data_IF_085974189746
#
_entry.id   IF_085974189746
#
_cell.length_a   1.000
_cell.length_b   1.000
_cell.length_c   1.000
_cell.angle_alpha   90.00
_cell.angle_beta   90.00
_cell.angle_gamma   90.00
#
_symmetry.space_group_name_H-M   'P 1'
#
loop_
_entity.id
_entity.type
_entity.pdbx_description
1 polymer ?
#
# COMPACT_ATOMS: atom_id res chain seq x y z
N UNK A 1 14.93 -43.88 7.73
CA UNK A 1 14.92 -42.95 6.86
C UNK A 1 13.48 -42.88 6.07
N UNK A 2 13.38 -41.09 6.85
CA UNK A 2 13.63 -40.58 5.72
C UNK A 2 12.75 -40.70 4.39
N UNK A 3 11.84 -39.74 3.86
CA UNK A 3 12.39 -38.15 3.42
C UNK A 3 10.78 -37.41 3.88
N UNK A 4 10.91 -36.59 4.85
CA UNK A 4 10.07 -35.40 4.67
C UNK A 4 9.91 -34.60 3.47
N UNK A 5 9.14 -34.87 2.28
CA UNK A 5 8.90 -34.25 1.15
C UNK A 5 8.00 -32.74 1.60
N UNK A 6 9.09 -31.81 2.41
CA UNK A 6 8.82 -30.06 2.55
C UNK A 6 8.98 -30.07 0.49
N UNK A 7 7.48 -30.08 0.39
CA UNK A 7 7.43 -29.41 -1.25
C UNK A 7 7.79 -27.52 -1.13
N UNK A 8 7.98 -27.28 -2.07
CA UNK A 8 8.16 -26.00 -2.49
C UNK A 8 7.18 -25.01 -1.94
N UNK A 9 7.02 -24.39 -0.95
CA UNK A 9 6.44 -23.12 -0.08
C UNK A 9 5.50 -22.50 -0.87
N UNK A 10 4.63 -23.46 -0.84
CA UNK A 10 3.12 -22.50 -1.64
C UNK A 10 3.45 -21.20 -1.60
N UNK A 11 3.33 -20.39 -3.10
CA UNK A 11 2.91 -19.25 -3.05
C UNK A 11 2.48 -18.69 -1.79
N UNK A 12 2.42 -17.85 -0.69
CA UNK A 12 1.91 -17.61 0.60
C UNK A 12 0.90 -16.85 -0.33
N UNK A 13 -0.27 -17.61 0.15
CA UNK A 13 -1.77 -17.05 0.06
C UNK A 13 -2.17 -15.72 0.39
N UNK A 14 -1.70 -14.90 -0.65
CA UNK A 14 -2.25 -13.31 -0.19
C UNK A 14 -3.39 -13.48 0.80
N UNK A 15 -3.76 -12.39 1.50
CA UNK A 15 -4.73 -12.26 2.45
C UNK A 15 -5.45 -11.43 1.35
N UNK A 16 -6.92 -11.94 1.50
CA UNK A 16 -8.17 -11.52 0.61
C UNK A 16 -8.19 -10.04 0.28
N UNK A 17 -7.97 -9.57 1.51
CA UNK A 17 -8.12 -7.73 1.80
C UNK A 17 -6.95 -7.27 0.88
N UNK A 18 -6.63 -7.98 0.72
CA UNK A 18 -5.07 -7.32 0.58
C UNK A 18 -4.53 -7.34 -0.73
N UNK A 19 -4.91 -8.73 -1.54
CA UNK A 19 -5.34 -9.08 -2.85
C UNK A 19 -6.28 -7.72 -3.69
N UNK A 20 -7.67 -7.70 -2.88
CA UNK A 20 -8.46 -6.90 -3.19
C UNK A 20 -8.24 -5.33 -3.37
N UNK A 21 -7.11 -5.03 -2.40
CA UNK A 21 -6.50 -3.90 -1.90
C UNK A 21 -5.86 -3.38 -3.71
N UNK A 22 -5.20 -4.37 -3.80
CA UNK A 22 -3.69 -4.12 -4.76
C UNK A 22 -4.79 -4.51 -6.60
N UNK A 23 -5.86 -5.01 -6.71
CA UNK A 23 -7.05 -4.82 -7.84
C UNK A 23 -7.45 -3.84 -8.17
N UNK A 24 -8.12 -2.92 -6.64
CA UNK A 24 -8.61 -1.82 -6.73
C UNK A 24 -7.79 -0.97 -6.78
N UNK A 25 -6.80 -0.59 -6.68
CA UNK A 25 -5.60 0.36 -6.95
C UNK A 25 -5.15 0.35 -7.91
N UNK A 26 -4.89 -0.53 -9.14
CA UNK A 26 -4.55 -0.74 -10.48
C UNK A 26 -5.80 0.02 -11.29
N UNK A 27 -6.66 -0.60 -11.04
CA UNK A 27 -8.01 0.35 -11.82
C UNK A 27 -8.80 1.18 -11.17
N UNK A 28 -7.81 1.76 -10.18
CA UNK A 28 -7.55 3.23 -9.93
C UNK A 28 -8.53 4.17 -8.65
N UNK A 29 -9.34 2.88 -8.68
CA UNK A 29 -11.20 2.52 -7.53
C UNK A 29 -10.08 3.12 -6.27
N UNK A 30 -9.47 4.05 -6.17
CA UNK A 30 -8.38 4.74 -4.82
C UNK A 30 -9.16 4.09 -3.29
N UNK A 31 -10.42 4.81 -3.61
CA UNK A 31 -11.57 4.89 -2.25
C UNK A 31 -11.57 3.63 -2.04
N UNK A 32 -11.92 2.53 -2.60
CA UNK A 32 -12.32 1.41 -2.38
C UNK A 32 -11.03 0.61 -2.03
N UNK A 33 -10.33 0.91 -2.33
CA UNK A 33 -9.02 0.18 -2.45
C UNK A 33 -8.32 0.52 -0.96
N UNK A 34 -8.25 1.84 -0.60
CA UNK A 34 -8.13 2.33 0.70
C UNK A 34 -9.23 1.05 1.96
N UNK A 35 -10.09 1.46 1.55
CA UNK A 35 -11.57 1.00 2.44
C UNK A 35 -11.32 -0.31 2.63
N UNK A 36 -10.80 -1.65 1.64
CA UNK A 36 -10.50 -2.64 1.35
C UNK A 36 -9.25 -3.06 2.79
N UNK A 37 -8.42 -2.53 3.39
CA UNK A 37 -7.36 -2.39 4.13
C UNK A 37 -7.89 -2.02 5.62
N UNK A 38 -9.08 -1.06 5.51
CA UNK A 38 -9.32 -0.56 7.14
C UNK A 38 -9.60 -1.57 8.27
N UNK A 39 -10.43 -2.47 7.25
CA UNK A 39 -10.81 -3.28 8.55
C UNK A 39 -9.87 -4.43 9.27
N UNK A 40 -8.67 -4.91 8.33
CA UNK A 40 -7.74 -5.60 8.24
C UNK A 40 -6.65 -4.96 9.33
N UNK A 41 -6.53 -3.49 8.50
CA UNK A 41 -5.71 -2.67 9.98
C UNK A 41 -6.15 -2.01 11.23
N UNK A 42 -7.53 -2.37 11.28
CA UNK A 42 -7.96 -1.75 12.80
C UNK A 42 -7.94 -3.23 13.95
N UNK A 43 -7.89 -4.13 13.19
CA UNK A 43 -7.59 -5.41 13.83
C UNK A 43 -6.26 -5.87 14.16
N UNK A 44 -5.52 -5.58 13.06
CA UNK A 44 -3.91 -6.01 13.20
C UNK A 44 -2.99 -4.99 13.93
N UNK A 45 -3.40 -3.63 13.51
CA UNK A 45 -2.25 -2.21 13.68
C UNK A 45 -1.12 -2.30 13.12
N UNK A 46 -1.31 -3.18 12.24
CA UNK A 46 -0.45 -3.00 10.72
C UNK A 46 -0.23 -1.62 10.39
N UNK A 47 1.11 -1.50 10.75
CA UNK A 47 1.71 -0.03 10.05
C UNK A 47 2.11 -0.28 8.67
N UNK A 48 1.78 -1.19 7.69
CA UNK A 48 2.45 -1.10 6.43
C UNK A 48 0.97 -1.14 5.90
N UNK A 49 -0.32 -1.49 6.50
CA UNK A 49 -1.33 -1.44 6.00
C UNK A 49 -1.86 -0.20 6.34
N UNK A 50 -1.33 0.66 7.28
CA UNK A 50 -1.72 2.29 7.65
C UNK A 50 -1.24 2.54 6.58
N UNK A 51 0.00 2.75 6.05
CA UNK A 51 0.88 3.42 4.72
C UNK A 51 0.14 3.21 3.61
N UNK A 52 -0.05 1.89 3.40
CA UNK A 52 -1.24 1.42 2.26
C UNK A 52 -2.42 2.48 1.85
N UNK A 53 -3.10 2.49 3.52
CA UNK A 53 -4.34 3.72 2.78
C UNK A 53 -3.73 4.44 3.14
N UNK A 54 -2.82 5.14 3.60
CA UNK A 54 -2.76 6.86 3.31
C UNK A 54 -2.15 6.94 2.16
N UNK A 55 -1.36 6.14 1.39
CA UNK A 55 -1.02 6.30 0.36
C UNK A 55 -2.09 5.95 -1.02
N UNK A 56 -3.13 5.32 -0.82
CA UNK A 56 -4.07 4.96 -1.42
C UNK A 56 -5.19 6.66 -1.12
N UNK A 57 -5.28 6.84 -0.06
CA UNK A 57 -6.33 8.16 0.64
C UNK A 57 -5.48 9.19 -0.33
N UNK A 58 -3.82 9.43 -0.62
CA UNK A 58 -3.51 10.52 -0.98
C UNK A 58 -4.56 10.67 -3.01
N UNK A 59 -4.36 9.63 -3.22
CA UNK A 59 -4.70 9.34 -4.80
C UNK A 59 -6.15 9.56 -4.99
N UNK A 60 -7.02 9.62 -3.82
CA UNK A 60 -8.73 10.05 -3.89
C UNK A 60 -8.73 11.69 -3.66
N UNK A 61 -7.27 12.13 -3.17
CA UNK A 61 -7.18 13.79 -3.06
C UNK A 61 -6.25 14.52 -4.32
N UNK A 62 -5.95 13.52 -4.92
CA UNK A 62 -6.17 13.44 -6.24
C UNK A 62 -6.97 14.04 -7.64
N UNK A 63 -7.60 12.63 -6.91
CA UNK A 63 -9.35 12.74 -7.68
C UNK A 63 -10.36 13.85 -7.44
N UNK A 64 -10.01 14.35 -6.14
CA UNK A 64 -11.16 15.47 -5.51
C UNK A 64 -10.42 16.68 -5.49
N UNK A 65 -9.12 17.20 -6.56
CA UNK A 65 -8.47 18.33 -6.43
C UNK A 65 -8.02 18.85 -5.30
N UNK A 66 -7.73 18.10 -4.09
CA UNK A 66 -7.81 18.39 -2.99
C UNK A 66 -6.08 18.67 -2.15
N UNK A 67 -5.46 19.59 -3.21
CA UNK A 67 -3.46 19.74 -3.09
C UNK A 67 -3.05 19.44 -1.60
N UNK A 68 -4.17 20.24 -0.60
CA UNK A 68 -3.47 19.75 1.08
C UNK A 68 -3.73 18.23 1.31
N UNK A 69 -4.96 17.38 0.73
CA UNK A 69 -4.66 16.24 1.78
C UNK A 69 -3.88 15.32 0.64
N UNK A 70 -3.63 15.55 -0.70
CA UNK A 70 -2.22 14.71 -1.47
C UNK A 70 -1.24 15.06 -0.21
N UNK A 71 -0.75 16.35 -0.36
CA UNK A 71 0.67 16.22 0.68
C UNK A 71 0.40 15.77 1.79
N UNK A 72 -0.58 15.87 3.01
CA UNK A 72 -0.55 15.61 4.08
C UNK A 72 -0.33 13.58 4.51
N UNK A 73 -1.64 13.42 3.30
CA UNK A 73 -1.62 11.74 3.49
C UNK A 73 0.20 11.11 2.90
N UNK A 74 0.71 11.53 1.87
CA UNK A 74 1.84 11.42 1.13
C UNK A 74 2.62 11.30 2.81
N UNK A 75 3.05 12.63 2.93
CA UNK A 75 3.69 12.95 4.28
C UNK A 75 3.83 11.83 5.38
N UNK A 76 2.19 11.43 5.41
CA UNK A 76 2.60 10.50 6.85
C UNK A 76 2.12 9.10 5.96
N UNK A 77 2.23 8.88 5.00
CA UNK A 77 2.38 7.39 4.46
C UNK A 77 4.27 7.14 4.51
N UNK A 78 5.00 8.06 4.19
CA UNK A 78 6.20 8.05 3.64
C UNK A 78 6.91 7.11 4.72
N UNK A 79 7.37 8.02 6.21
CA UNK A 79 7.77 7.45 7.40
C UNK A 79 7.62 5.88 7.75
N UNK A 80 6.35 5.54 7.42
CA UNK A 80 5.73 4.28 7.53
C UNK A 80 6.50 3.41 6.56
N UNK A 81 6.26 3.76 5.45
CA UNK A 81 6.71 2.98 4.18
C UNK A 81 8.40 2.72 3.85
N UNK A 82 9.11 4.07 4.77
CA UNK A 82 10.63 3.59 5.04
C UNK A 82 11.08 2.81 5.87
N UNK A 83 10.45 2.61 6.93
CA UNK A 83 10.65 1.28 7.75
C UNK A 83 10.37 0.04 7.13
N UNK A 84 9.93 -0.37 5.83
CA UNK A 84 9.61 -1.23 5.26
C UNK A 84 10.15 -1.69 4.31
N UNK A 85 11.51 -0.41 3.91
CA UNK A 85 11.90 -0.84 2.03
C UNK A 85 13.00 -2.18 2.51
N UNK A 86 13.70 -2.53 1.37
CA UNK A 86 13.46 -2.42 0.18
C UNK A 86 12.39 -2.35 -0.59
N UNK A 87 11.51 -3.87 -0.14
CA UNK A 87 10.60 -4.53 -0.53
C UNK A 87 9.46 -4.79 0.85
N UNK A 88 8.42 -4.78 0.54
CA UNK A 88 7.68 -5.51 1.94
C UNK A 88 6.38 -6.02 1.62
N UNK A 89 6.07 -7.33 2.15
CA UNK A 89 4.54 -7.81 1.54
C UNK A 89 4.86 -8.30 -0.04
N UNK A 90 5.65 -8.39 -0.74
CA UNK A 90 5.84 -8.34 -2.22
C UNK A 90 5.86 -7.24 -2.82
N UNK A 91 5.53 -5.64 -2.76
CA UNK A 91 5.46 -4.44 -2.84
C UNK A 91 7.20 -3.87 -2.99
N UNK A 92 6.90 -2.82 -4.36
CA UNK A 92 8.61 -2.12 -4.02
C UNK A 92 8.56 -0.99 -3.77
N UNK A 93 8.94 -1.16 -2.41
CA UNK A 93 8.68 0.39 -1.25
C UNK A 93 9.42 1.26 -1.53
N UNK A 94 10.80 0.65 -2.19
CA UNK A 94 11.89 2.23 -2.91
C UNK A 94 10.75 2.64 -3.84
N UNK A 95 10.33 2.08 -4.93
CA UNK A 95 9.55 2.79 -6.33
C UNK A 95 8.61 3.51 -5.57
N UNK A 96 7.84 3.17 -4.68
CA UNK A 96 6.31 3.86 -3.85
C UNK A 96 7.40 4.97 -3.12
N UNK A 97 8.39 5.07 -2.66
CA UNK A 97 8.56 6.18 -1.52
C UNK A 97 9.62 7.03 -2.83
N UNK A 98 10.09 6.48 -4.11
CA UNK A 98 10.26 7.68 -5.16
C UNK A 98 9.49 8.40 -5.68
N UNK A 99 8.07 7.31 -6.06
CA UNK A 99 7.05 7.88 -6.38
C UNK A 99 6.15 9.21 -5.58
N UNK A 100 6.61 8.98 -4.39
CA UNK A 100 6.15 9.61 -2.85
C UNK A 100 6.70 11.32 -2.88
N UNK A 101 8.18 11.15 -3.68
CA UNK A 101 8.91 12.33 -3.51
C UNK A 101 8.40 12.94 -4.53
N UNK A 102 8.27 12.20 -5.68
CA UNK A 102 8.41 12.86 -7.21
C UNK A 102 6.35 13.90 -6.91
N UNK A 103 5.02 13.34 -6.35
CA UNK A 103 4.08 13.86 -6.30
C UNK A 103 4.53 15.11 -5.11
N UNK A 104 5.24 14.54 -3.98
CA UNK A 104 4.99 16.25 -3.31
C UNK A 104 6.02 16.89 -3.53
N UNK A 105 6.93 16.43 -4.63
CA UNK A 105 7.80 18.02 -5.31
C UNK A 105 6.54 18.61 -6.35
N UNK A 106 5.82 18.04 -7.31
CA UNK A 106 5.16 18.67 -8.06
C UNK A 106 3.89 19.28 -6.92
N UNK A 107 3.07 19.01 -6.31
CA UNK A 107 2.75 19.30 -5.26
C UNK A 107 3.22 20.74 -4.26
N UNK A 108 4.52 21.00 -4.35
CA UNK A 108 4.93 21.97 -3.52
C UNK A 108 5.21 22.56 -4.31
N UNK A 109 5.59 22.97 -5.62
CA UNK A 109 5.78 23.78 -7.37
C UNK A 109 4.92 24.37 -7.65
N UNK A 110 3.38 23.40 -7.81
CA UNK A 110 2.68 23.95 -8.25
C UNK A 110 1.52 24.27 -7.27
N UNK A 111 1.62 25.45 -6.43
CA UNK A 111 0.79 25.75 -4.96
C UNK A 111 -0.61 26.27 -5.85
N UNK A 112 -0.62 26.99 -6.76
CA UNK A 112 -1.79 27.84 -7.27
C UNK A 112 -2.51 26.82 -8.26
N UNK A 113 -2.12 25.47 -8.55
CA UNK A 113 -2.64 25.21 -9.99
C UNK A 113 -4.42 25.13 -9.47
N UNK A 114 -4.99 24.72 -10.07
CA UNK A 114 -6.70 24.88 -9.84
C UNK A 114 -6.78 23.51 -9.40
N UNK A 115 -8.03 22.85 -8.69
CA UNK A 115 -8.43 21.63 -8.63
C UNK A 115 -8.88 20.63 -9.34
N UNK A 116 -9.17 20.77 -10.93
CA UNK A 116 -9.26 19.98 -11.75
C UNK A 116 -7.41 19.67 -12.27
N UNK A 117 -6.52 20.57 -12.10
CA UNK A 117 -5.29 20.08 -12.67
C UNK A 117 -4.50 18.96 -12.19
N UNK A 118 -5.18 18.44 -10.61
CA UNK A 118 -4.35 17.77 -9.87
C UNK A 118 -3.94 16.04 -10.54
N UNK A 119 -5.12 15.64 -11.32
CA UNK A 119 -4.98 13.89 -12.30
C UNK A 119 -4.46 14.64 -13.12
N UNK A 120 -3.96 15.62 -13.80
CA UNK A 120 -3.37 15.86 -14.62
C UNK A 120 -1.81 15.88 -14.07
N UNK A 121 -1.25 16.73 -13.18
CA UNK A 121 -0.03 16.88 -12.65
C UNK A 121 0.63 15.33 -11.96
N UNK A 122 -0.38 15.15 -11.27
CA UNK A 122 0.19 13.85 -10.37
C UNK A 122 0.12 12.60 -11.14
N UNK A 123 1.75 12.02 -11.41
CA UNK A 123 1.59 10.79 -12.02
C UNK A 123 1.05 9.33 -11.49
N UNK A 124 0.25 8.94 -12.57
CA UNK A 124 -1.01 7.82 -11.70
C UNK A 124 0.74 6.62 -10.90
N UNK A 125 0.04 6.11 -9.75
CA UNK A 125 0.98 5.37 -9.01
C UNK A 125 0.87 4.00 -9.50
N UNK A 126 1.86 3.30 -9.76
CA UNK A 126 1.95 1.55 -9.69
C UNK A 126 2.28 1.25 -9.12
N UNK A 127 1.54 0.35 -8.64
CA UNK A 127 2.27 -0.82 -6.52
C UNK A 127 2.39 -2.11 -8.16
N UNK A 128 4.30 -2.54 -7.73
CA UNK A 128 4.20 -3.61 -8.61
C UNK A 128 4.75 -4.47 -7.56
N UNK A 129 3.52 -5.22 -7.02
CA UNK A 129 3.73 -6.57 -6.55
C UNK A 129 4.67 -7.91 -6.90
N UNK A 130 5.25 -8.65 -6.51
CA UNK A 130 6.09 -9.46 -6.80
C UNK A 130 5.92 -10.42 -5.81
N UNK A 131 5.49 -11.43 -6.22
CA UNK A 131 5.34 -13.26 -5.27
C UNK A 131 6.96 -13.37 -4.15
N UNK A 132 7.86 -13.29 -5.25
CA UNK A 132 8.71 -13.92 -5.12
C UNK A 132 9.55 -12.61 -3.87
N UNK A 133 8.72 -11.12 -3.63
CA UNK A 133 9.35 -10.38 -2.78
C UNK A 133 9.02 -11.02 -1.63
N UNK A 134 8.21 -11.83 -1.26
CA UNK A 134 6.79 -12.10 0.01
C UNK A 134 8.10 -12.78 0.88
N UNK A 135 8.14 -11.94 1.95
CA UNK A 135 9.15 -12.96 3.01
C UNK A 135 8.81 -14.42 3.54
N UNK A 136 7.74 -14.41 3.77
CA UNK A 136 6.63 -15.70 4.38
C UNK A 136 6.42 -15.41 5.76
N UNK A 137 7.16 -14.86 6.31
CA UNK A 137 7.42 -14.22 7.95
C UNK A 137 6.32 -12.73 8.19
N UNK A 138 6.30 -12.31 7.30
CA UNK A 138 5.03 -11.11 7.44
C UNK A 138 3.61 -11.54 7.89
N UNK A 139 3.37 -10.50 9.51
CA UNK A 139 2.50 -11.01 10.13
C UNK A 139 1.31 -10.52 9.45
N UNK A 140 0.94 -10.17 8.30
CA UNK A 140 -0.13 -9.98 7.45
C UNK A 140 -0.62 -10.98 6.77
N UNK A 141 0.33 -11.73 6.53
CA UNK A 141 0.30 -13.13 5.92
C UNK A 141 -0.90 -13.71 6.45
N UNK A 142 -0.69 -14.00 7.62
CA UNK A 142 -1.61 -15.23 8.57
C UNK A 142 -3.09 -14.60 8.52
N UNK A 143 -4.15 -15.01 7.46
CA UNK A 143 -4.98 -15.01 8.06
C UNK A 143 -5.38 -15.48 9.21
N UNK A 144 -6.56 -14.80 9.92
CA UNK A 144 -6.67 -14.90 11.74
C UNK A 144 -6.42 -16.39 12.05
N UNK A 145 -5.78 -17.00 12.01
CA UNK A 145 -5.14 -18.43 12.65
C UNK A 145 -5.38 -18.42 13.84
N UNK A 146 -6.62 -18.17 14.32
CA UNK A 146 -6.91 -18.85 16.09
C UNK A 146 -6.09 -18.41 17.28
N UNK A 147 -7.02 -17.11 17.54
CA UNK A 147 -6.90 -17.22 18.92
C UNK A 147 -7.27 -18.10 20.08
N UNK A 148 -6.83 -19.06 19.90
CA UNK A 148 -6.99 -20.39 21.26
C UNK A 148 -7.26 -19.34 22.54
N UNK A 149 -8.58 -19.29 22.95
CA UNK A 149 -8.69 -18.79 24.55
C UNK A 149 -8.06 -20.01 25.42
N UNK A 150 -7.14 -19.48 26.04
CA UNK A 150 -6.28 -20.43 27.23
C UNK A 150 -7.95 -21.00 28.29
#
# INVERSE_FOLDING_TARGET
>A
MSQSDAGPASAAEIAPDYDRFLDLFDRSEYWESHEALEAPWRRTGSEFYHALILFASAFVHVQRGNRHGIAAQLGKAQPLLESRRPHYLGLDVDAMLEHTAVCRHIVAENRDAPSDAWEVLIPKPRLVYDPAKVRGDEPELRGDGGATPG
#
